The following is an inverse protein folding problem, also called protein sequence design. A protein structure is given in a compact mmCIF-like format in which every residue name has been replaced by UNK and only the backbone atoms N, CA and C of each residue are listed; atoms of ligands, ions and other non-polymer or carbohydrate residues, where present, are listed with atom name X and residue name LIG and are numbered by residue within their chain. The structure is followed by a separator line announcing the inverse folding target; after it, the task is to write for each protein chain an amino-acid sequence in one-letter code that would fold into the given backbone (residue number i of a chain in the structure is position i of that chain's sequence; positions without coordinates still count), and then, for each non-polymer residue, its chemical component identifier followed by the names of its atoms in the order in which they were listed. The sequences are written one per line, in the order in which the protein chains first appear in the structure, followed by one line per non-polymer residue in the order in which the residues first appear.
data_IF_130596532510
#
_entry.id   IF_130596532510
#
_cell.length_a   1.000
_cell.length_b   1.000
_cell.length_c   1.000
_cell.angle_alpha   90.00
_cell.angle_beta   90.00
_cell.angle_gamma   90.00
#
_symmetry.space_group_name_H-M   'P 1'
#
loop_
_entity.id
_entity.type
_entity.pdbx_description
1 polymer ?
#
# COMPACT_ATOMS: atom_id res chain seq x y z
N UNK A 1 9.09 21.37 -24.29
CA UNK A 1 8.10 20.35 -24.22
C UNK A 1 8.08 19.79 -22.77
N UNK A 2 7.28 20.14 -21.97
CA UNK A 2 7.28 19.91 -20.70
C UNK A 2 6.74 18.03 -20.49
N UNK A 3 7.47 17.31 -20.43
CA UNK A 3 7.60 15.59 -20.27
C UNK A 3 5.90 16.42 -18.68
N UNK A 4 4.87 15.24 -19.08
CA UNK A 4 3.78 15.09 -17.73
C UNK A 4 4.53 14.21 -16.87
N UNK A 5 4.53 15.01 -16.02
CA UNK A 5 4.99 14.41 -14.33
C UNK A 5 4.16 13.61 -13.55
N UNK A 6 2.88 13.36 -14.64
CA UNK A 6 1.95 12.06 -14.26
C UNK A 6 2.08 10.39 -14.07
N UNK A 7 2.89 10.65 -15.00
CA UNK A 7 3.19 8.89 -15.44
C UNK A 7 3.87 7.89 -14.73
N UNK A 8 4.77 8.64 -13.80
CA UNK A 8 5.23 6.93 -12.78
C UNK A 8 4.64 7.52 -11.27
N UNK A 9 4.06 6.87 -10.63
CA UNK A 9 3.40 6.85 -9.18
C UNK A 9 3.03 5.61 -9.37
N UNK A 10 4.07 4.54 -8.15
CA UNK A 10 3.72 3.80 -7.84
C UNK A 10 3.55 3.52 -6.48
N UNK A 11 2.42 2.97 -5.76
CA UNK A 11 2.63 2.79 -4.37
C UNK A 11 3.49 1.20 -3.35
N UNK A 12 4.72 1.81 -2.57
CA UNK A 12 4.99 0.78 -1.64
C UNK A 12 4.19 0.69 -0.55
N UNK A 13 4.21 -0.37 -0.12
CA UNK A 13 3.93 -0.46 1.57
C UNK A 13 4.82 -1.67 2.45
N UNK A 14 4.54 -1.52 3.59
CA UNK A 14 5.48 -2.55 4.14
C UNK A 14 4.16 -2.78 5.57
N UNK A 15 3.90 -3.81 5.50
CA UNK A 15 2.48 -3.95 6.78
C UNK A 15 2.91 -5.03 7.43
N UNK A 16 2.86 -5.07 8.97
CA UNK A 16 2.94 -5.78 10.21
C UNK A 16 1.65 -6.21 10.75
N UNK A 17 1.63 -6.57 11.87
CA UNK A 17 0.38 -6.58 12.50
C UNK A 17 -0.37 -5.99 13.46
N UNK A 18 0.65 -4.57 14.11
CA UNK A 18 0.21 -3.70 14.38
C UNK A 18 0.30 -2.36 13.41
N UNK A 19 0.89 -2.17 12.58
CA UNK A 19 0.68 -0.91 11.66
C UNK A 19 0.85 -1.23 10.63
N UNK A 20 0.83 -0.71 9.05
CA UNK A 20 0.69 -0.89 7.77
C UNK A 20 1.53 0.93 7.49
N UNK A 21 2.74 0.89 6.75
CA UNK A 21 3.24 2.00 6.46
C UNK A 21 3.25 1.83 4.79
N UNK A 22 2.83 2.86 4.32
CA UNK A 22 2.57 3.48 3.01
C UNK A 22 3.51 4.72 2.48
N UNK A 23 4.49 4.82 1.31
CA UNK A 23 4.70 5.62 0.70
C UNK A 23 4.47 5.52 -0.84
N UNK A 24 4.41 6.52 -1.62
CA UNK A 24 4.81 6.62 -2.89
C UNK A 24 6.08 6.74 -3.39
N UNK A 25 6.38 6.94 -4.47
CA UNK A 25 7.46 6.40 -5.45
C UNK A 25 7.58 7.52 -6.24
N UNK A 26 8.36 8.12 -7.21
CA UNK A 26 8.16 9.29 -7.92
C UNK A 26 9.00 8.56 -9.13
N UNK A 27 8.75 9.45 -10.03
CA UNK A 27 9.78 8.98 -11.39
C UNK A 27 11.48 8.89 -11.09
N UNK A 28 12.11 9.76 -10.34
CA UNK A 28 13.26 9.47 -9.45
C UNK A 28 13.71 8.53 -8.69
N UNK A 29 12.31 7.36 -8.82
CA UNK A 29 12.87 6.44 -8.19
C UNK A 29 12.67 6.70 -6.24
N UNK A 30 12.44 7.72 -5.82
CA UNK A 30 12.64 8.24 -4.96
C UNK A 30 11.28 8.20 -4.33
N UNK A 31 11.29 7.38 -2.52
CA UNK A 31 9.83 7.12 -1.66
C UNK A 31 9.92 8.51 -1.17
N UNK A 32 8.49 9.19 -0.68
CA UNK A 32 8.14 10.10 -0.13
C UNK A 32 6.57 9.98 0.14
N UNK A 33 6.03 10.95 0.88
CA UNK A 33 5.11 11.29 1.54
C UNK A 33 4.53 10.29 2.37
N UNK A 34 5.60 9.26 3.10
CA UNK A 34 5.86 8.18 3.40
C UNK A 34 4.74 8.50 5.09
N UNK A 35 3.36 7.60 5.19
CA UNK A 35 2.74 7.38 6.47
C UNK A 35 2.40 6.09 7.21
N UNK A 36 2.78 5.87 8.68
CA UNK A 36 2.11 4.48 9.33
C UNK A 36 0.75 5.03 9.83
N UNK A 37 0.29 3.95 9.35
CA UNK A 37 -0.97 3.98 10.42
C UNK A 37 -1.65 2.66 10.81
N UNK A 38 -2.30 2.66 11.70
CA UNK A 38 -1.80 1.40 12.87
C UNK A 38 -3.32 1.00 12.51
N UNK A 39 -2.98 -0.63 11.95
CA UNK A 39 -4.22 -1.49 11.75
C UNK A 39 -5.60 -1.71 12.12
N UNK A 40 -5.26 -1.38 13.21
CA UNK A 40 -6.72 -1.65 14.36
C UNK A 40 -7.58 -0.73 13.93
N UNK A 41 -7.03 0.06 13.59
CA UNK A 41 -8.20 1.72 12.68
C UNK A 41 -8.91 1.41 11.11
N UNK A 42 -8.60 -0.27 11.02
CA UNK A 42 -8.90 -0.82 9.52
C UNK A 42 -9.41 -1.45 9.56
N UNK A 43 -10.69 -2.09 8.58
CA UNK A 43 -11.20 -3.47 8.27
C UNK A 43 -10.17 -3.96 7.43
N UNK A 44 -8.79 -3.76 6.80
CA UNK A 44 -7.63 -4.56 6.00
C UNK A 44 -7.52 -3.27 5.26
N UNK A 45 -6.62 -3.97 4.71
CA UNK A 45 -5.57 -3.67 3.46
C UNK A 45 -5.83 -2.43 2.47
N UNK A 46 -6.98 -3.27 1.78
CA UNK A 46 -7.63 -2.17 0.88
C UNK A 46 -8.51 -0.87 1.57
N UNK A 47 -8.77 -0.89 2.65
CA UNK A 47 -9.38 0.28 3.38
C UNK A 47 -8.34 1.42 3.89
N UNK A 48 -7.17 0.36 4.42
CA UNK A 48 -6.12 1.54 4.65
C UNK A 48 -5.41 2.16 3.64
N UNK A 49 -5.11 1.09 2.38
CA UNK A 49 -4.40 2.02 1.14
C UNK A 49 -5.29 2.80 1.46
N UNK A 50 -6.51 3.11 0.76
CA UNK A 50 -8.04 3.83 0.34
C UNK A 50 -7.80 5.30 1.01
N UNK A 51 -7.61 4.88 2.65
CA UNK A 51 -7.35 6.00 3.27
C UNK A 51 -5.64 6.67 3.16
N UNK A 52 -4.84 6.12 3.03
CA UNK A 52 -3.14 6.66 3.28
C UNK A 52 -3.22 7.13 1.36
N UNK A 53 -4.74 7.22 0.12
CA UNK A 53 -4.03 7.93 -0.97
C UNK A 53 -5.13 9.43 -0.89
N UNK A 54 -6.31 8.85 -0.49
CA UNK A 54 -6.97 10.23 -0.32
C UNK A 54 -6.29 11.14 1.14
N UNK A 55 -5.81 11.03 2.15
CA UNK A 55 -4.77 11.86 2.83
C UNK A 55 -3.76 12.57 2.00
N UNK A 56 -2.80 11.56 1.40
CA UNK A 56 -1.74 12.10 0.15
C UNK A 56 -2.34 13.17 -0.79
N UNK A 57 -3.21 12.66 -1.37
CA UNK A 57 -4.20 13.47 -2.51
C UNK A 57 -3.18 13.03 -4.14
N UNK A 58 -3.45 13.45 -4.87
CA UNK A 58 -2.72 13.26 -6.03
C UNK A 58 -2.98 12.68 -7.13
N UNK A 59 -2.58 12.31 -8.43
CA UNK A 59 -2.40 10.99 -9.28
C UNK A 59 -2.29 9.45 -8.46
N UNK A 60 -3.36 8.75 -8.78
CA UNK A 60 -3.74 7.42 -8.43
C UNK A 60 -2.56 6.75 -8.66
N UNK A 61 -1.96 6.17 -8.10
CA UNK A 61 -0.87 5.05 -8.40
C UNK A 61 -1.66 3.96 -9.13
N UNK A 62 -1.05 2.89 -10.23
CA UNK A 62 -1.61 2.07 -11.47
C UNK A 62 -0.72 0.90 -11.18
N UNK A 63 0.37 1.19 -10.25
CA UNK A 63 1.09 -0.49 -9.48
C UNK A 63 1.25 0.16 -7.72
N UNK A 64 1.51 -1.47 -7.02
CA UNK A 64 1.65 -1.15 -6.39
C UNK A 64 2.79 -2.75 -5.79
N UNK A 65 3.60 -2.65 -4.58
CA UNK A 65 4.57 -3.35 -4.07
C UNK A 65 4.60 -3.46 -2.75
N UNK A 66 3.71 -4.54 -2.08
CA UNK A 66 3.65 -4.58 -0.92
C UNK A 66 4.16 -6.12 0.03
N UNK A 67 5.38 -5.51 0.93
CA UNK A 67 5.89 -6.30 1.97
C UNK A 67 4.88 -6.65 2.73
N UNK A 68 4.18 -8.12 3.12
CA UNK A 68 3.62 -8.67 4.29
C UNK A 68 4.42 -9.37 5.34
N UNK A 69 4.42 -9.05 6.78
CA UNK A 69 4.26 -9.74 7.83
C UNK A 69 3.94 -11.50 8.17
N UNK A 70 3.91 -12.22 7.21
CA UNK A 70 3.41 -13.36 6.98
C UNK A 70 3.78 -14.42 5.80
N UNK A 71 3.59 -15.23 5.75
CA UNK A 71 4.12 -16.36 4.55
C UNK A 71 3.23 -15.78 3.29
N UNK A 72 3.51 -15.95 2.00
CA UNK A 72 2.68 -16.12 1.21
C UNK A 72 2.53 -17.29 0.19
N UNK A 73 1.76 -18.11 0.63
CA UNK A 73 1.90 -19.67 -0.07
C UNK A 73 0.79 -19.65 -1.01
N UNK A 74 -0.27 -18.57 -1.33
CA UNK A 74 -1.38 -18.96 -2.29
C UNK A 74 -1.84 -17.26 -2.80
N UNK A 75 -2.85 -16.95 -3.33
CA UNK A 75 -3.71 -15.74 -3.43
C UNK A 75 -4.43 -15.22 -2.18
N UNK A 76 -4.51 -16.14 -0.93
CA UNK A 76 -5.06 -15.59 -0.10
C UNK A 76 -3.90 -15.22 0.85
N UNK A 77 -3.67 -14.22 1.39
CA UNK A 77 -3.11 -13.72 2.37
C UNK A 77 -3.71 -13.77 3.70
N UNK A 78 -3.00 -14.22 4.84
CA UNK A 78 -3.30 -14.38 6.20
C UNK A 78 -2.70 -14.02 7.58
N UNK A 79 -2.67 -12.39 7.58
CA UNK A 79 -1.36 -11.93 9.16
C UNK A 79 -1.85 -13.06 10.22
N UNK A 80 -0.66 -13.86 10.74
CA UNK A 80 -0.66 -14.26 12.37
C UNK A 80 -1.12 -13.66 13.25
N UNK A 81 -0.66 -11.94 12.90
CA UNK A 81 -0.84 -11.08 14.32
C UNK A 81 -1.98 -10.20 13.82
N UNK A 82 -2.48 -10.52 12.87
CA UNK A 82 -3.48 -9.39 12.68
C UNK A 82 -5.10 -9.92 12.24
N UNK A 83 -6.25 -9.44 12.08
CA UNK A 83 -7.51 -10.38 11.71
C UNK A 83 -7.61 -10.01 10.41
N UNK A 84 -6.53 -9.49 9.59
CA UNK A 84 -6.25 -8.43 8.06
C UNK A 84 -6.45 -9.99 7.74
N UNK A 85 -6.78 -10.18 5.87
CA UNK A 85 -6.94 -10.85 5.30
C UNK A 85 -7.01 -10.79 3.63
N UNK A 86 -6.31 -10.94 2.64
CA UNK A 86 -6.96 -10.10 1.35
C UNK A 86 -6.98 -11.60 0.42
N UNK A 87 -7.14 -11.15 -0.42
CA UNK A 87 -7.09 -11.68 -1.86
C UNK A 87 -5.88 -10.86 -2.80
N UNK A 88 -5.31 -11.23 -3.41
CA UNK A 88 -3.85 -10.79 -4.01
C UNK A 88 -4.47 -10.66 -5.25
N UNK A 89 -4.88 -11.24 -5.98
CA UNK A 89 -5.97 -11.25 -7.28
C UNK A 89 -7.15 -10.21 -7.47
N UNK A 90 -8.04 -10.27 -6.04
CA UNK A 90 -9.09 -9.24 -5.98
C UNK A 90 -8.74 -7.97 -5.62
N UNK A 91 -7.58 -7.76 -5.22
CA UNK A 91 -6.79 -6.54 -4.79
C UNK A 91 -5.99 -5.73 -5.95
N UNK A 92 -5.85 -6.44 -6.84
CA UNK A 92 -5.75 -5.77 -8.55
C UNK A 92 -6.31 -5.01 -8.92
#
# INVERSE_FOLDING_TARGET
MQQNQSDFLDLIADIGGTNARFALVGANRQAYAERTLACADFSGVTTAVAHYLRTVGGPRPRRAAVAVATPITGDRVEFTNSPWSFSIEATR
#
